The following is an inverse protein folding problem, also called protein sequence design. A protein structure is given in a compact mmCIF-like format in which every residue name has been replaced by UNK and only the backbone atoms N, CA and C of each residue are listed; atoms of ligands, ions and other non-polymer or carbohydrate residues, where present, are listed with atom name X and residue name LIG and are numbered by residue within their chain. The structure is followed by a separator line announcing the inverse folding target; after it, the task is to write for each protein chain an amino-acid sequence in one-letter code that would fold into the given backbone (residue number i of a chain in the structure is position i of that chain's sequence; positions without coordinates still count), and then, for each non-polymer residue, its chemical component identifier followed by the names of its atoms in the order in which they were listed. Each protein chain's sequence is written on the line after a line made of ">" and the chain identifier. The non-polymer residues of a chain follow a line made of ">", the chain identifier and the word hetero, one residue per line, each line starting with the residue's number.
data_IF_665533319792
#
_entry.id   IF_665533319792
#
_cell.length_a   1.000
_cell.length_b   1.000
_cell.length_c   1.000
_cell.angle_alpha   90.00
_cell.angle_beta   90.00
_cell.angle_gamma   90.00
#
_symmetry.space_group_name_H-M   'P 1'
#
loop_
_entity.id
_entity.type
_entity.pdbx_description
1 polymer ?
#
# COMPACT_ATOMS: atom_id res chain seq x y z
N UNK A 1 21.94 9.49 -22.31
CA UNK A 1 20.66 9.54 -21.69
C UNK A 1 21.41 10.45 -20.59
N UNK A 2 21.23 11.34 -19.82
CA UNK A 2 21.28 12.35 -18.88
C UNK A 2 19.55 12.45 -18.13
N UNK A 3 19.63 12.20 -16.98
CA UNK A 3 18.42 12.53 -16.16
C UNK A 3 18.30 13.53 -15.62
N UNK A 4 17.53 14.71 -15.39
CA UNK A 4 17.59 15.85 -14.32
C UNK A 4 16.57 15.77 -13.95
N UNK A 5 16.69 15.10 -12.43
CA UNK A 5 15.97 14.95 -11.14
C UNK A 5 15.83 15.34 -10.09
N UNK A 6 17.15 15.99 -10.11
CA UNK A 6 17.47 16.61 -8.46
C UNK A 6 16.58 17.86 -8.21
N UNK A 7 16.26 18.58 -8.86
CA UNK A 7 15.07 19.87 -8.89
C UNK A 7 13.18 19.40 -8.69
N UNK A 8 13.37 17.94 -9.62
CA UNK A 8 12.45 17.84 -10.13
C UNK A 8 12.03 16.42 -8.73
N UNK A 9 12.78 16.16 -7.38
CA UNK A 9 12.45 15.35 -6.69
C UNK A 9 11.20 15.29 -5.62
N UNK A 10 10.48 14.65 -5.23
CA UNK A 10 9.18 15.47 -4.16
C UNK A 10 9.19 14.17 -3.32
N UNK A 11 9.40 14.59 -1.98
CA UNK A 11 9.00 13.39 -0.94
C UNK A 11 7.54 14.02 -0.31
N UNK A 12 6.73 12.86 -0.61
CA UNK A 12 5.69 13.31 -0.23
C UNK A 12 5.16 12.86 0.88
N UNK A 13 6.25 12.33 1.80
CA UNK A 13 6.03 11.87 3.23
C UNK A 13 4.62 11.07 4.14
N UNK A 14 3.95 10.43 2.94
CA UNK A 14 2.31 9.73 3.32
C UNK A 14 1.39 11.03 3.02
N UNK A 15 1.57 11.95 3.17
CA UNK A 15 0.98 13.66 3.03
C UNK A 15 0.29 13.32 1.48
N UNK A 16 -0.95 13.50 1.50
CA UNK A 16 -1.90 13.30 -0.05
C UNK A 16 -1.86 14.68 -0.05
N UNK A 17 -1.99 15.82 0.40
CA UNK A 17 -1.80 17.19 0.21
C UNK A 17 -0.73 17.87 -0.42
N UNK A 18 0.68 17.37 -0.01
CA UNK A 18 2.10 17.42 -0.21
C UNK A 18 2.38 16.41 -1.46
N UNK A 19 2.08 15.70 -1.72
CA UNK A 19 1.69 14.35 -2.87
C UNK A 19 0.97 15.49 -4.39
N UNK A 20 -0.08 16.03 -4.22
CA UNK A 20 -1.03 16.17 -5.18
C UNK A 20 -0.12 18.12 -5.62
N UNK A 21 0.17 18.50 -4.41
CA UNK A 21 0.83 19.78 -4.92
C UNK A 21 2.15 19.48 -6.22
N UNK A 22 3.08 18.67 -5.15
CA UNK A 22 3.84 17.95 -6.29
C UNK A 22 3.96 17.52 -7.33
N UNK A 23 2.73 17.08 -7.28
CA UNK A 23 2.30 16.14 -8.94
C UNK A 23 1.82 17.67 -9.90
N UNK A 24 1.14 18.14 -9.24
CA UNK A 24 0.90 19.73 -9.77
C UNK A 24 1.91 20.40 -10.31
N UNK A 25 3.09 20.84 -9.31
CA UNK A 25 4.41 21.42 -10.08
C UNK A 25 4.83 21.06 -10.87
N UNK A 26 4.83 19.48 -10.68
CA UNK A 26 5.51 18.95 -12.27
C UNK A 26 4.99 18.71 -13.38
N UNK A 27 3.63 18.97 -13.36
CA UNK A 27 3.07 19.03 -14.61
C UNK A 27 3.17 20.31 -15.55
N UNK A 28 2.77 21.60 -14.48
CA UNK A 28 3.26 22.75 -14.74
C UNK A 28 4.99 23.29 -14.96
N UNK A 29 5.39 22.61 -14.31
CA UNK A 29 6.90 22.06 -15.38
C UNK A 29 7.35 22.02 -16.61
N UNK A 30 6.25 21.08 -17.05
CA UNK A 30 6.44 19.96 -18.37
C UNK A 30 7.15 19.25 -18.16
N UNK A 31 7.37 18.43 -16.87
CA UNK A 31 8.20 17.18 -16.97
C UNK A 31 8.06 16.06 -17.95
N UNK A 32 9.48 15.56 -18.47
CA UNK A 32 9.01 14.61 -19.71
C UNK A 32 8.62 13.25 -19.44
N UNK A 33 8.85 13.15 -18.31
CA UNK A 33 7.99 11.96 -17.40
C UNK A 33 8.07 11.84 -16.08
N UNK A 34 6.86 11.10 -15.28
CA UNK A 34 7.05 11.17 -13.91
C UNK A 34 7.27 9.76 -13.31
N UNK A 35 8.12 9.18 -12.49
CA UNK A 35 8.28 7.92 -11.33
C UNK A 35 7.73 8.29 -10.25
N UNK A 36 7.06 7.71 -10.06
CA UNK A 36 6.00 7.36 -8.55
C UNK A 36 6.18 6.47 -7.84
N UNK A 37 6.83 6.55 -6.51
CA UNK A 37 7.06 5.34 -5.64
C UNK A 37 5.59 5.35 -4.72
N UNK A 38 5.24 4.07 -4.34
CA UNK A 38 4.20 3.63 -3.64
C UNK A 38 2.67 3.81 -4.68
N UNK A 39 1.60 3.15 -4.28
CA UNK A 39 0.14 2.94 -5.02
C UNK A 39 -0.15 4.28 -4.52
N UNK A 40 -0.56 5.44 -3.82
CA UNK A 40 -1.06 6.72 -3.59
C UNK A 40 -0.16 7.15 -4.80
N UNK A 41 0.74 7.62 -4.53
CA UNK A 41 1.56 8.56 -5.10
C UNK A 41 1.28 8.03 -7.41
N UNK A 42 1.02 6.91 -7.33
CA UNK A 42 0.68 6.40 -8.57
C UNK A 42 -0.49 6.52 -9.31
N UNK A 43 -1.69 6.42 -8.25
CA UNK A 43 -2.82 7.24 -8.31
C UNK A 43 -3.30 8.48 -8.65
N UNK A 44 -2.49 9.42 -7.62
CA UNK A 44 -3.04 10.82 -7.44
C UNK A 44 -2.03 11.19 -8.67
N UNK A 45 -0.77 10.51 -10.16
CA UNK A 45 -0.11 11.14 -10.72
C UNK A 45 -0.74 10.62 -12.05
N UNK A 46 -1.85 9.62 -12.15
CA UNK A 46 -2.70 9.24 -12.53
C UNK A 46 -3.83 10.15 -13.06
N UNK A 47 -4.08 10.41 -12.20
CA UNK A 47 -5.33 11.81 -12.06
C UNK A 47 -4.65 12.93 -12.48
N UNK A 48 -3.34 13.11 -11.78
CA UNK A 48 -2.81 14.82 -12.04
C UNK A 48 -2.90 14.72 -13.73
N UNK A 49 -2.29 13.92 -14.07
CA UNK A 49 -1.66 14.14 -15.60
C UNK A 49 -2.58 13.33 -16.70
N UNK A 50 -3.82 13.17 -16.24
CA UNK A 50 -4.75 12.61 -17.38
C UNK A 50 -4.93 13.52 -18.16
N UNK A 51 -4.52 13.14 -20.00
CA UNK A 51 -5.01 13.26 -21.31
C UNK A 51 -4.12 14.47 -21.66
N UNK A 52 -2.31 14.86 -20.64
CA UNK A 52 -1.36 15.14 -21.02
C UNK A 52 -0.33 13.99 -22.12
N UNK A 53 -0.64 12.74 -22.05
CA UNK A 53 0.27 11.48 -22.59
C UNK A 53 1.41 11.67 -22.17
N UNK A 54 2.00 12.53 -20.91
CA UNK A 54 3.20 11.99 -19.73
C UNK A 54 3.31 11.12 -19.67
N UNK A 55 4.30 10.25 -19.71
CA UNK A 55 4.56 8.79 -19.87
C UNK A 55 4.75 8.94 -17.98
N UNK A 56 3.95 8.04 -17.30
CA UNK A 56 3.97 7.94 -15.75
C UNK A 56 4.34 6.38 -14.93
N UNK A 57 5.59 6.27 -14.98
CA UNK A 57 6.22 4.78 -13.99
C UNK A 57 6.37 4.53 -12.73
N UNK A 58 5.54 3.39 -12.34
CA UNK A 58 5.13 3.73 -10.89
C UNK A 58 6.24 2.46 -10.94
N UNK A 59 6.62 2.41 -9.15
CA UNK A 59 7.32 1.53 -8.64
C UNK A 59 6.95 1.43 -7.29
N UNK A 60 6.92 -0.09 -6.52
CA UNK A 60 6.15 -0.69 -5.73
C UNK A 60 5.11 -0.52 -5.70
N UNK A 61 4.26 -0.39 -6.39
CA UNK A 61 2.70 -1.03 -6.34
C UNK A 61 2.03 -2.30 -6.13
N UNK A 62 1.89 -2.40 -5.05
CA UNK A 62 1.48 -3.40 -4.90
C UNK A 62 0.35 -4.15 -5.72
N UNK A 63 -0.79 -3.75 -6.44
CA UNK A 63 -2.08 -4.15 -7.44
C UNK A 63 -2.06 -2.89 -8.45
N UNK A 64 -1.54 -2.86 -9.18
CA UNK A 64 -1.66 -1.95 -10.33
C UNK A 64 -2.69 -2.37 -11.23
N UNK A 65 -3.44 -3.93 -11.42
CA UNK A 65 -4.24 -4.12 -11.86
C UNK A 65 -5.47 -3.47 -11.09
N UNK A 66 -5.89 -4.44 -9.55
CA UNK A 66 -6.70 -3.34 -8.90
C UNK A 66 -6.83 -2.11 -8.95
N UNK A 67 -5.92 -1.59 -8.39
CA UNK A 67 -5.67 -0.25 -8.20
C UNK A 67 -5.90 0.71 -9.86
N UNK A 68 -6.45 0.34 -10.89
CA UNK A 68 -7.10 0.84 -12.39
C UNK A 68 -5.82 1.80 -12.73
N UNK A 69 -4.79 1.79 -12.73
CA UNK A 69 -3.24 2.25 -12.94
C UNK A 69 -3.14 1.35 -14.56
N UNK A 70 -3.21 -0.04 -14.62
CA UNK A 70 -3.13 -0.53 -16.08
C UNK A 70 -3.97 -1.86 -16.32
N UNK A 71 -4.08 -2.31 -17.54
CA UNK A 71 -5.14 -2.82 -18.28
C UNK A 71 -4.70 -4.10 -17.61
N UNK A 72 -3.52 -4.61 -17.68
CA UNK A 72 -3.10 -5.97 -16.78
C UNK A 72 -1.52 -5.66 -16.75
N UNK A 73 -0.84 -6.40 -16.42
CA UNK A 73 0.48 -6.47 -16.09
C UNK A 73 1.26 -7.26 -17.30
N UNK A 74 0.89 -7.61 -18.75
CA UNK A 74 1.66 -7.77 -19.88
C UNK A 74 1.19 -6.74 -20.90
N UNK A 75 0.32 -6.32 -20.49
CA UNK A 75 -0.19 -5.01 -21.48
C UNK A 75 -0.98 -4.00 -20.71
N UNK A 76 -0.21 -3.20 -20.58
CA UNK A 76 -0.24 -1.73 -19.62
C UNK A 76 -1.84 -0.91 -20.27
N UNK A 77 -1.55 -1.00 -21.18
CA UNK A 77 -2.65 -0.49 -22.38
C UNK A 77 -2.81 1.13 -22.54
N UNK A 78 -1.74 1.93 -21.70
CA UNK A 78 -1.85 3.31 -21.42
C UNK A 78 -0.37 3.86 -21.39
N UNK A 79 -0.59 5.30 -20.98
CA UNK A 79 1.34 5.93 -20.89
C UNK A 79 1.33 5.97 -19.31
N UNK A 80 0.76 4.71 -18.72
CA UNK A 80 1.33 4.00 -17.36
C UNK A 80 1.88 2.80 -17.01
N UNK A 81 2.84 2.41 -16.98
CA UNK A 81 3.65 1.27 -16.73
C UNK A 81 4.88 1.25 -15.22
N UNK A 82 5.36 -0.09 -14.80
CA UNK A 82 5.82 0.44 -13.81
C UNK A 82 6.13 -1.28 -13.07
N UNK A 83 6.97 -1.51 -12.01
CA UNK A 83 7.17 -2.44 -11.58
C UNK A 83 6.09 -2.97 -10.01
N UNK A 84 5.49 -4.44 -9.79
CA UNK A 84 4.61 -4.45 -8.93
C UNK A 84 5.60 -5.22 -7.65
N UNK A 85 5.10 -5.04 -6.24
CA UNK A 85 5.67 -5.60 -5.28
C UNK A 85 4.39 -6.32 -4.98
N UNK A 86 3.39 -7.45 -5.38
CA UNK A 86 2.50 -7.65 -4.88
C UNK A 86 3.48 -8.96 -3.77
N UNK A 87 2.21 -8.90 -2.88
CA UNK A 87 2.97 -9.86 -1.65
C UNK A 87 2.23 -11.68 -2.30
N UNK A 88 2.71 -12.22 -1.71
CA UNK A 88 2.70 -13.58 -1.22
C UNK A 88 1.77 -13.66 0.50
N UNK A 89 0.58 -13.66 -0.09
CA UNK A 89 0.14 -13.54 1.38
C UNK A 89 -0.03 -14.41 2.01
N UNK A 90 -0.31 -15.46 1.36
CA UNK A 90 -0.28 -16.99 1.84
C UNK A 90 0.76 -17.60 2.56
N UNK A 91 2.26 -17.47 2.05
CA UNK A 91 3.18 -17.47 1.94
C UNK A 91 3.58 -16.95 3.85
N UNK A 92 3.48 -15.33 3.79
CA UNK A 92 3.37 -15.01 4.89
C UNK A 92 2.31 -15.36 6.07
N UNK A 93 1.42 -15.69 6.01
CA UNK A 93 0.21 -15.87 6.31
C UNK A 93 1.17 -17.39 7.72
N UNK A 94 1.44 -18.39 6.58
CA UNK A 94 2.06 -19.42 6.89
C UNK A 94 3.21 -19.40 8.14
N UNK A 95 4.19 -18.26 7.60
CA UNK A 95 5.10 -17.77 9.06
C UNK A 95 4.64 -17.43 10.14
N UNK A 96 3.50 -16.84 10.50
CA UNK A 96 2.39 -16.70 11.89
C UNK A 96 2.55 -18.38 12.32
N UNK A 97 2.02 -18.94 11.59
CA UNK A 97 1.63 -20.74 11.78
C UNK A 97 3.25 -21.52 12.41
N UNK A 98 4.29 -21.02 11.79
CA UNK A 98 5.43 -21.33 11.58
C UNK A 98 5.91 -20.94 13.10
N UNK A 99 5.60 -19.76 13.49
CA UNK A 99 6.23 -19.27 14.82
C UNK A 99 5.36 -19.58 15.72
N UNK A 100 4.37 -19.50 16.34
CA UNK A 100 2.81 -20.35 16.37
C UNK A 100 2.08 -21.01 16.41
N UNK A 101 2.49 -22.19 16.16
CA UNK A 101 1.30 -23.74 15.67
C UNK A 101 0.33 -23.45 16.07
N UNK A 102 0.06 -22.91 17.35
CA UNK A 102 -0.93 -23.03 18.20
C UNK A 102 -2.07 -21.36 18.27
N UNK A 103 -1.57 -21.11 17.50
CA UNK A 103 -2.02 -19.33 16.96
C UNK A 103 -3.52 -20.26 16.55
N UNK A 104 -4.97 -19.66 17.63
CA UNK A 104 -6.04 -19.43 16.72
C UNK A 104 -6.91 -18.06 16.63
N UNK A 105 -6.43 -17.05 16.93
CA UNK A 105 -6.79 -15.83 16.51
C UNK A 105 -5.81 -15.15 15.74
N UNK A 106 -5.95 -14.00 14.93
CA UNK A 106 -5.36 -13.70 14.09
C UNK A 106 -5.83 -12.22 13.77
N UNK A 107 -5.19 -11.35 14.35
CA UNK A 107 -5.26 -9.71 14.35
C UNK A 107 -5.48 -8.92 12.80
N UNK A 108 -6.04 -8.89 12.17
CA UNK A 108 -5.92 -7.84 10.86
C UNK A 108 -5.96 -6.56 10.72
N UNK A 109 -4.82 -5.63 10.77
CA UNK A 109 -4.41 -4.11 10.80
C UNK A 109 -4.14 -3.51 9.68
N UNK A 110 -4.99 -2.82 9.24
CA UNK A 110 -4.67 -2.11 7.88
C UNK A 110 -5.82 -0.59 7.88
N UNK A 111 -5.03 0.35 6.92
CA UNK A 111 -5.77 1.50 6.39
C UNK A 111 -7.04 0.97 5.33
N UNK A 112 -8.16 1.75 5.71
CA UNK A 112 -9.02 1.56 4.64
C UNK A 112 -8.99 2.66 3.85
N UNK A 113 -8.43 3.99 3.83
CA UNK A 113 -7.31 4.47 2.86
C UNK A 113 -6.70 4.68 1.72
N UNK A 114 -5.98 2.99 1.75
CA UNK A 114 -4.88 2.44 0.76
C UNK A 114 -5.57 1.03 0.38
N UNK A 115 -5.60 1.36 -1.14
CA UNK A 115 -5.65 0.61 -1.81
C UNK A 115 -5.04 -0.99 -2.38
N UNK A 116 -3.44 -0.52 -2.14
CA UNK A 116 -2.62 -2.30 -1.86
C UNK A 116 -2.81 -2.51 -0.75
N UNK A 117 -3.64 -2.45 0.22
CA UNK A 117 -3.89 -3.32 1.22
C UNK A 117 -5.12 -4.27 1.25
N UNK A 118 -6.28 -3.60 -0.43
CA UNK A 118 -7.54 -4.26 -0.57
C UNK A 118 -7.34 -5.73 -0.51
N UNK A 119 -6.27 -6.60 -1.30
CA UNK A 119 -6.32 -7.52 -1.96
C UNK A 119 -5.56 -8.66 -1.11
N UNK A 120 -5.15 -8.19 -0.48
CA UNK A 120 -4.20 -8.58 0.52
C UNK A 120 -4.92 -9.37 1.80
N UNK A 121 -5.32 -8.35 2.16
CA UNK A 121 -6.69 -8.51 3.26
C UNK A 121 -7.41 -9.62 2.73
N UNK A 122 -8.03 -9.70 1.87
CA UNK A 122 -9.29 -10.34 1.12
C UNK A 122 -8.27 -12.44 0.87
N UNK A 123 -6.92 -11.82 0.66
CA UNK A 123 -6.26 -13.20 0.71
C UNK A 123 -6.00 -13.69 1.99
N UNK A 124 -5.80 -12.72 2.89
CA UNK A 124 -5.49 -13.30 4.66
C UNK A 124 -7.15 -14.07 5.30
N UNK A 125 -7.93 -13.19 5.08
CA UNK A 125 -9.31 -13.64 5.10
C UNK A 125 -9.22 -15.14 4.38
N UNK A 126 -9.36 -15.02 3.55
CA UNK A 126 -9.53 -16.45 2.55
C UNK A 126 -8.95 -17.85 3.12
N UNK A 127 -7.39 -17.16 3.55
CA UNK A 127 -6.46 -18.44 4.23
C UNK A 127 -6.84 -18.51 5.63
N UNK A 128 -7.35 -17.98 6.33
CA UNK A 128 -8.00 -17.81 7.75
C UNK A 128 -8.82 -18.77 7.72
N UNK A 129 -10.04 -18.71 7.02
CA UNK A 129 -11.29 -19.06 6.81
C UNK A 129 -11.30 -20.58 6.49
N UNK A 130 -10.12 -21.33 4.90
CA UNK A 130 -9.52 -22.37 5.03
C UNK A 130 -9.03 -23.04 5.83
N UNK A 131 -8.34 -22.77 6.91
CA UNK A 131 -8.00 -22.97 7.76
C UNK A 131 -9.14 -23.07 9.40
N UNK A 132 -9.86 -22.45 9.46
CA UNK A 132 -10.94 -22.40 10.21
C UNK A 132 -10.21 -21.56 11.76
N UNK A 133 -9.29 -20.64 11.02
CA UNK A 133 -8.80 -19.76 12.45
C UNK A 133 -9.70 -18.61 12.38
N UNK A 134 -9.85 -18.02 13.79
CA UNK A 134 -10.26 -16.93 13.97
C UNK A 134 -9.85 -15.60 13.74
N UNK A 135 -10.40 -14.38 12.93
CA UNK A 135 -9.95 -13.33 13.22
C UNK A 135 -10.99 -12.05 13.17
N UNK A 136 -10.08 -10.75 13.87
CA UNK A 136 -10.51 -9.67 14.63
C UNK A 136 -9.82 -8.73 13.20
N UNK A 137 -10.79 -7.42 12.57
CA UNK A 137 -10.00 -6.47 11.58
C UNK A 137 -10.60 -5.40 12.83
N UNK A 138 -8.87 -4.58 12.81
CA UNK A 138 -9.15 -3.07 12.77
C UNK A 138 -8.46 -1.88 12.34
N UNK A 139 -9.31 -1.08 11.79
CA UNK A 139 -8.33 -0.16 10.54
C UNK A 139 -8.68 0.77 10.94
N UNK A 140 -7.67 2.23 10.69
CA UNK A 140 -7.52 3.20 10.64
C UNK A 140 -7.41 4.57 9.17
N UNK A 141 -7.54 5.31 9.45
CA UNK A 141 -7.32 6.21 7.87
C UNK A 141 -6.10 6.90 8.29
N UNK A 142 -5.51 7.11 9.21
CA UNK A 142 -4.27 8.04 9.82
C UNK A 142 -3.48 6.67 10.59
N UNK A 143 -2.74 7.40 11.25
CA UNK A 143 -1.33 6.85 11.74
C UNK A 143 -1.80 7.13 13.50
N UNK A 144 -2.18 8.00 13.67
CA UNK A 144 -2.86 7.97 14.77
C UNK A 144 -3.85 6.81 15.38
N UNK A 145 -5.01 7.16 14.33
CA UNK A 145 -6.05 5.79 14.27
C UNK A 145 -5.61 4.28 14.10
N UNK A 146 -4.93 3.85 13.41
CA UNK A 146 -4.04 2.96 13.03
C UNK A 146 -3.42 2.32 14.41
N UNK A 147 -2.11 2.97 15.16
CA UNK A 147 -1.89 3.12 16.26
C UNK A 147 -3.30 2.35 17.44
N UNK A 148 -4.20 3.32 17.12
CA UNK A 148 -5.25 2.70 18.23
C UNK A 148 -5.75 1.43 17.90
N UNK A 149 -6.19 1.29 16.29
CA UNK A 149 -6.72 -0.25 16.02
C UNK A 149 -5.87 -1.20 16.65
N UNK A 150 -3.82 -0.96 16.45
CA UNK A 150 -3.24 -1.68 16.69
C UNK A 150 -3.42 -2.39 18.59
N UNK A 151 -3.71 -0.84 19.18
CA UNK A 151 -4.18 -1.36 20.84
C UNK A 151 -5.47 -2.13 21.29
N UNK A 152 -6.26 -1.87 19.98
CA UNK A 152 -7.47 -2.81 20.65
C UNK A 152 -7.79 -4.34 19.70
N UNK A 153 -6.75 -4.74 18.69
CA UNK A 153 -6.54 -6.11 18.52
C UNK A 153 -5.72 -6.54 19.50
N UNK A 154 -4.47 -5.99 20.54
CA UNK A 154 -3.72 -6.43 21.54
C UNK A 154 -5.11 -6.66 22.88
N UNK A 155 -6.02 -6.04 22.95
CA UNK A 155 -6.90 -6.19 23.79
C UNK A 155 -8.20 -7.05 23.64
N UNK A 156 -7.90 -7.48 22.39
CA UNK A 156 -8.76 -8.54 21.94
C UNK A 156 -8.12 -9.64 21.83
N UNK A 157 -6.73 -10.44 22.38
CA UNK A 157 -6.38 -11.12 22.23
C UNK A 157 -5.84 -11.85 21.33
N UNK A 158 -5.10 -10.86 20.48
CA UNK A 158 -5.06 -11.77 19.39
C UNK A 158 -2.97 -12.43 19.58
N UNK A 159 -3.33 -13.65 19.02
CA UNK A 159 -1.80 -14.42 19.26
C UNK A 159 -1.10 -13.90 17.83
N UNK A 160 -1.47 -13.14 16.69
CA UNK A 160 -0.58 -12.23 15.86
C UNK A 160 -1.07 -11.07 15.09
N UNK A 161 -0.66 -9.73 14.80
CA UNK A 161 -0.98 -9.41 13.59
C UNK A 161 -0.23 -9.27 12.60
N UNK A 162 -1.09 -9.64 11.41
CA UNK A 162 -0.79 -9.10 9.81
C UNK A 162 -1.27 -8.02 9.41
N UNK A 163 -0.17 -7.57 8.42
CA UNK A 163 -0.58 -5.98 8.11
C UNK A 163 -0.05 -6.36 6.42
N UNK A 164 -0.50 -5.43 5.70
CA UNK A 164 -0.10 -5.44 4.02
C UNK A 164 0.96 -4.98 4.05
N UNK A 165 0.96 -4.40 2.49
CA UNK A 165 1.65 -3.40 2.52
C UNK A 165 1.05 -1.59 2.30
N UNK A 166 0.72 -1.09 3.33
CA UNK A 166 0.11 -0.50 3.72
C UNK A 166 1.12 0.92 4.31
N UNK A 167 1.08 2.23 3.55
CA UNK A 167 1.91 3.04 4.08
C UNK A 167 1.68 4.12 5.07
N UNK A 168 0.34 3.57 5.90
CA UNK A 168 -0.13 4.46 6.94
C UNK A 168 0.36 3.60 7.99
N UNK A 169 0.01 2.13 8.04
CA UNK A 169 0.36 1.11 8.95
C UNK A 169 2.17 1.33 8.94
N UNK A 170 2.87 1.09 7.94
CA UNK A 170 4.19 1.27 7.52
C UNK A 170 4.54 2.71 8.60
N UNK A 171 4.00 3.73 8.41
CA UNK A 171 4.47 5.02 8.88
C UNK A 171 4.27 5.07 10.15
N UNK A 172 3.51 3.96 11.24
CA UNK A 172 2.91 4.28 12.67
C UNK A 172 3.88 3.05 13.24
N UNK A 173 4.54 2.52 12.30
CA UNK A 173 4.68 0.71 12.74
C UNK A 173 5.96 1.06 13.95
N UNK A 174 6.88 2.26 13.97
CA UNK A 174 7.50 2.04 15.74
C UNK A 174 6.72 2.55 16.83
N UNK A 175 5.54 3.26 16.36
CA UNK A 175 5.08 3.00 17.65
C UNK A 175 4.12 2.13 17.78
N UNK A 176 3.75 1.13 17.24
CA UNK A 176 2.96 -0.42 17.09
C UNK A 176 4.07 -1.09 17.35
N UNK A 177 5.66 -0.88 17.42
CA UNK A 177 6.39 -2.74 17.53
C UNK A 177 6.73 -1.88 19.08
N UNK A 178 6.55 -1.63 19.80
CA UNK A 178 6.47 -1.03 21.40
C UNK A 178 5.85 -1.55 22.36
N UNK A 179 4.51 -1.58 21.70
CA UNK A 179 3.41 -2.64 22.01
C UNK A 179 2.95 -3.83 22.49
#
# INVERSE_FOLDING_TARGET
>A
VSFDYEDYFINGQGDSTIITQGLAQLKDDGVDAVVCVATPTALTAQSTFEGTGTPIIFSAVTDPVGAGLVSSMDEPGGNITGTSDALNTEAIMNLIFAQNPDADKIGLLYSTSEDSSTQAIADAKAFLDAKGVEYVEKTGTNTTEVSQAADALIAAGVDAIFTPTDNTVMSAELSIYDK
#
